data_IF_109251084532
#
_entry.id   IF_109251084532
#
_cell.length_a   1.000
_cell.length_b   1.000
_cell.length_c   1.000
_cell.angle_alpha   90.00
_cell.angle_beta   90.00
_cell.angle_gamma   90.00
#
_symmetry.space_group_name_H-M   'P 1'
#
loop_
_entity.id
_entity.type
_entity.pdbx_description
1 polymer ?
#
# COMPACT_ATOMS: atom_id res chain seq x y z
N UNK A 1 -13.92 15.41 11.60
CA UNK A 1 -13.87 14.10 11.39
C UNK A 1 -12.87 13.76 10.20
N UNK A 2 -12.00 12.61 10.30
CA UNK A 2 -11.58 12.35 9.16
C UNK A 2 -12.63 11.39 8.13
N UNK A 3 -12.74 11.98 6.92
CA UNK A 3 -13.20 11.52 5.73
C UNK A 3 -12.57 10.12 5.23
N UNK A 4 -13.63 9.11 5.29
CA UNK A 4 -13.40 7.87 4.90
C UNK A 4 -13.12 7.75 3.85
N UNK A 5 -12.34 8.22 2.59
CA UNK A 5 -12.36 8.42 1.63
C UNK A 5 -11.62 6.87 0.89
N UNK A 6 -12.21 6.41 -0.19
CA UNK A 6 -11.64 5.39 -1.28
C UNK A 6 -11.59 6.36 -2.40
N UNK A 7 -9.93 6.32 -2.73
CA UNK A 7 -9.47 6.72 -4.37
C UNK A 7 -9.26 5.69 -5.40
N UNK A 8 -9.77 4.47 -5.24
CA UNK A 8 -9.14 3.49 -6.34
C UNK A 8 -9.88 2.00 -5.48
N UNK A 9 -10.93 1.58 -6.78
CA UNK A 9 -11.28 -0.16 -6.70
C UNK A 9 -10.56 -0.72 -7.88
N UNK A 10 -9.41 -1.31 -7.31
CA UNK A 10 -8.83 -2.33 -8.45
C UNK A 10 -9.26 -3.69 -8.34
N UNK A 11 -9.77 -4.29 -9.54
CA UNK A 11 -10.40 -5.50 -9.78
C UNK A 11 -9.25 -6.09 -10.54
N UNK A 12 -9.60 -7.67 -9.92
CA UNK A 12 -8.22 -8.63 -10.60
C UNK A 12 -6.85 -8.41 -10.39
N UNK A 13 -6.71 -7.68 -9.37
CA UNK A 13 -5.72 -7.86 -8.32
C UNK A 13 -4.67 -9.10 -8.25
N UNK A 14 -3.89 -9.59 -8.46
CA UNK A 14 -3.18 -10.94 -8.66
C UNK A 14 -2.09 -10.72 -7.68
N UNK A 15 -1.93 -9.43 -6.77
CA UNK A 15 -0.62 -9.76 -6.77
C UNK A 15 -0.61 -9.03 -5.26
N UNK A 16 -2.04 -8.98 -4.92
CA UNK A 16 -2.39 -8.14 -3.81
C UNK A 16 -2.72 -9.68 -2.37
N UNK A 17 -2.26 -10.93 -2.80
CA UNK A 17 -2.85 -11.66 -1.96
C UNK A 17 -3.14 -12.81 -2.38
N UNK A 18 -3.39 -13.90 -1.78
CA UNK A 18 -4.33 -15.08 -2.95
C UNK A 18 -5.05 -15.06 -3.70
N UNK A 19 -5.06 -15.95 -4.78
CA UNK A 19 -5.90 -15.81 -5.76
C UNK A 19 -6.29 -14.73 -6.46
N UNK A 20 -7.67 -14.47 -7.24
CA UNK A 20 -8.03 -13.18 -7.96
C UNK A 20 -8.62 -12.13 -6.28
N UNK A 21 -8.16 -11.54 -6.85
CA UNK A 21 -8.76 -9.78 -5.53
C UNK A 21 -9.33 -8.84 -6.08
N UNK A 22 -10.15 -8.07 -5.08
CA UNK A 22 -10.83 -6.90 -5.60
C UNK A 22 -9.92 -5.90 -4.39
N UNK A 23 -8.77 -5.11 -4.40
CA UNK A 23 -7.94 -3.73 -4.02
C UNK A 23 -8.85 -2.68 -3.85
N UNK A 24 -9.26 -2.55 -2.27
CA UNK A 24 -9.56 -1.21 -2.27
C UNK A 24 -8.84 -0.08 -1.43
N UNK A 25 -8.43 0.77 -2.28
CA UNK A 25 -7.15 1.49 -1.47
C UNK A 25 -7.70 3.23 -1.17
N UNK A 26 -7.76 3.29 0.00
CA UNK A 26 -8.28 4.10 1.15
C UNK A 26 -7.40 5.58 1.22
N UNK A 27 -7.98 6.36 1.40
CA UNK A 27 -6.80 7.78 1.50
C UNK A 27 -6.17 7.84 2.57
N UNK A 28 -5.39 8.57 2.41
CA UNK A 28 -4.81 8.83 3.73
C UNK A 28 -3.54 7.89 4.76
N UNK A 29 -2.70 8.66 4.62
CA UNK A 29 -1.03 7.55 5.15
C UNK A 29 -0.37 8.66 6.25
N UNK A 30 -0.05 8.58 6.93
CA UNK A 30 1.15 8.82 7.97
C UNK A 30 2.16 9.06 7.43
N UNK A 31 2.84 7.88 6.32
CA UNK A 31 4.03 7.85 5.83
C UNK A 31 4.04 8.71 4.48
N UNK A 32 5.29 9.13 4.21
CA UNK A 32 5.82 10.23 3.23
C UNK A 32 6.92 9.34 2.19
N UNK A 33 6.81 8.35 1.75
CA UNK A 33 7.81 7.40 1.46
C UNK A 33 8.06 8.18 0.05
N UNK A 34 9.61 8.56 -0.23
CA UNK A 34 9.96 9.01 -1.15
C UNK A 34 9.93 8.76 -2.50
N UNK A 35 9.77 7.00 -2.54
CA UNK A 35 9.32 5.92 -3.68
C UNK A 35 7.94 5.58 -3.68
N UNK A 36 6.97 6.64 -3.32
CA UNK A 36 5.45 6.07 -3.12
C UNK A 36 4.80 6.13 -4.54
N UNK A 37 4.45 4.82 -4.97
CA UNK A 37 3.61 4.62 -6.07
C UNK A 37 2.36 5.16 -5.97
N UNK A 38 1.52 5.99 -4.64
CA UNK A 38 0.23 5.98 -4.69
C UNK A 38 0.31 7.53 -4.07
N UNK A 39 1.31 8.65 -4.18
CA UNK A 39 1.11 9.95 -3.64
C UNK A 39 -0.08 10.62 -3.23
N UNK A 40 -1.44 10.08 -4.17
CA UNK A 40 -2.39 10.80 -4.28
C UNK A 40 -2.89 10.09 -2.75
N UNK A 41 -2.90 9.07 -1.93
CA UNK A 41 -3.26 8.70 -1.10
C UNK A 41 -2.45 9.08 0.29
N UNK A 42 -1.75 10.10 -0.18
CA UNK A 42 -0.92 10.67 1.33
C UNK A 42 -2.09 11.87 2.07
N UNK A 43 -3.06 12.62 1.45
CA UNK A 43 -3.96 12.98 2.02
C UNK A 43 -5.32 12.64 1.95
N UNK A 44 -6.06 12.13 3.66
CA UNK A 44 -7.41 11.64 3.59
C UNK A 44 -7.93 12.61 2.94
N UNK A 45 -8.10 14.20 2.49
CA UNK A 45 -9.34 14.88 1.98
C UNK A 45 -9.22 14.28 0.61
N UNK A 46 -10.58 14.90 -0.54
CA UNK A 46 -10.63 14.74 -1.98
C UNK A 46 -9.46 15.83 -2.26
N UNK A 47 -9.06 15.64 -3.36
CA UNK A 47 -7.91 16.10 -3.88
C UNK A 47 -8.48 16.08 -6.25
N UNK A 48 -8.23 16.86 -6.26
CA UNK A 48 -7.99 16.98 -8.17
C UNK A 48 -6.55 16.85 -8.79
N UNK A 49 -7.22 15.79 -9.55
CA UNK A 49 -5.94 15.64 -10.18
C UNK A 49 -6.30 16.27 -11.83
N UNK A 50 -5.21 15.62 -12.50
CA UNK A 50 -4.82 16.45 -13.49
C UNK A 50 -4.46 15.10 -14.64
N UNK A 51 -5.10 14.75 -15.52
CA UNK A 51 -4.44 14.14 -16.45
C UNK A 51 -4.26 14.38 -17.77
N UNK A 52 -2.60 15.28 -17.98
CA UNK A 52 -2.70 16.16 -18.81
C UNK A 52 -2.28 15.61 -20.14
N UNK A 53 -2.29 14.64 -20.63
CA UNK A 53 -2.75 13.27 -22.00
C UNK A 53 -3.98 13.45 -22.54
N UNK A 54 -4.92 13.95 -21.44
CA UNK A 54 -6.91 14.01 -22.22
C UNK A 54 -7.21 15.81 -22.04
N UNK A 55 -6.16 16.54 -21.99
CA UNK A 55 -6.21 17.87 -21.89
C UNK A 55 -5.90 18.32 -23.16
N UNK A 56 -7.38 19.17 -23.69
CA UNK A 56 -7.03 19.71 -25.05
C UNK A 56 -7.20 21.27 -25.06
N UNK A 57 -6.76 21.72 -23.45
CA UNK A 57 -6.64 23.05 -23.58
C UNK A 57 -7.78 24.23 -23.66
N UNK A 58 -9.09 23.41 -23.19
CA UNK A 58 -10.36 24.88 -23.56
C UNK A 58 -10.24 25.41 -23.00
N UNK A 59 -9.52 26.13 -21.72
CA UNK A 59 -9.99 27.04 -21.29
C UNK A 59 -11.07 26.70 -20.16
N UNK A 60 -12.01 26.06 -20.33
CA UNK A 60 -13.41 26.19 -19.55
C UNK A 60 -13.12 25.95 -17.75
N UNK A 61 -11.98 25.11 -17.39
CA UNK A 61 -11.31 25.53 -16.56
C UNK A 61 -10.99 26.77 -15.55
N UNK A 62 -10.54 27.23 -15.92
CA UNK A 62 -10.54 29.08 -16.16
C UNK A 62 -11.94 29.86 -15.76
N UNK A 63 -12.85 29.06 -16.36
CA UNK A 63 -14.10 29.91 -16.07
C UNK A 63 -14.94 30.17 -14.47
N UNK A 64 -15.25 31.27 -14.35
CA UNK A 64 -15.98 31.25 -12.68
C UNK A 64 -16.92 29.96 -12.67
N UNK A 65 -17.18 29.59 -11.92
CA UNK A 65 -18.08 28.98 -11.56
C UNK A 65 -17.73 26.98 -11.83
N UNK A 66 -16.70 26.94 -12.33
CA UNK A 66 -16.41 26.11 -13.25
C UNK A 66 -16.24 24.83 -11.79
N UNK A 67 -16.66 23.33 -12.33
CA UNK A 67 -16.79 22.19 -11.63
C UNK A 67 -16.03 21.45 -12.23
N UNK A 68 -15.44 20.08 -11.73
CA UNK A 68 -14.32 19.20 -12.30
C UNK A 68 -15.17 18.45 -13.07
N UNK A 69 -16.53 17.83 -13.32
CA UNK A 69 -17.26 17.38 -13.88
C UNK A 69 -17.66 18.45 -15.41
N UNK A 70 -17.11 19.24 -15.42
CA UNK A 70 -17.72 20.78 -16.12
C UNK A 70 -16.25 19.97 -17.61
N UNK A 71 -15.61 19.46 -16.97
CA UNK A 71 -14.03 19.43 -17.74
C UNK A 71 -14.87 18.25 -19.37
N UNK A 72 -14.96 18.69 -20.60
CA UNK A 72 -15.32 18.04 -21.68
C UNK A 72 -14.59 16.67 -22.11
N UNK A 73 -13.33 16.80 -21.28
CA UNK A 73 -12.28 15.25 -21.92
C UNK A 73 -12.14 14.57 -20.50
N UNK A 74 -12.86 14.57 -19.27
CA UNK A 74 -12.53 14.31 -18.46
C UNK A 74 -10.93 14.08 -18.02
N UNK A 75 -10.45 15.41 -18.02
CA UNK A 75 -8.78 15.60 -17.66
C UNK A 75 -8.53 16.14 -16.28
N UNK A 76 -9.58 16.33 -16.08
CA UNK A 76 -9.69 16.79 -14.74
C UNK A 76 -10.63 15.80 -13.59
N UNK A 77 -10.01 14.86 -12.39
CA UNK A 77 -10.99 14.36 -11.68
C UNK A 77 -10.92 14.29 -10.22
N UNK A 78 -11.64 13.97 -9.59
CA UNK A 78 -11.82 14.11 -8.02
C UNK A 78 -11.51 13.03 -7.64
N UNK A 79 -10.37 12.72 -6.62
CA UNK A 79 -9.45 11.86 -6.16
C UNK A 79 -10.02 11.55 -4.97
N UNK A 80 -10.25 10.20 -4.31
CA UNK A 80 -11.12 10.01 -3.31
C UNK A 80 -12.86 10.48 -3.44
N UNK A 81 -13.23 9.51 -2.84
CA UNK A 81 -15.04 9.28 -2.87
C UNK A 81 -15.63 8.68 -1.59
N UNK A 82 -16.13 9.12 -0.65
CA UNK A 82 -17.03 8.27 -0.39
C UNK A 82 -18.25 7.18 -0.31
N UNK A 83 -18.12 6.52 0.31
CA UNK A 83 -18.77 4.98 0.21
C UNK A 83 -19.93 4.81 0.92
N UNK A 84 -21.11 4.62 0.80
CA UNK A 84 -22.11 3.96 1.79
C UNK A 84 -21.30 2.48 1.82
N UNK A 85 -21.55 1.94 2.87
CA UNK A 85 -21.20 0.08 3.23
C UNK A 85 -21.94 -0.62 2.05
N UNK A 86 -23.13 0.23 1.91
CA UNK A 86 -24.37 -0.75 0.86
C UNK A 86 -23.12 -1.01 -0.87
N UNK A 87 -23.41 0.99 -1.22
CA UNK A 87 -22.63 1.02 -2.41
C UNK A 87 -21.30 0.12 -2.62
N UNK A 88 -20.32 0.37 -1.30
CA UNK A 88 -18.81 -0.64 -1.39
C UNK A 88 -19.33 -1.65 -1.81
N UNK A 89 -19.65 -2.66 -0.55
CA UNK A 89 -19.98 -4.10 -0.80
C UNK A 89 -20.93 -4.40 -2.01
N UNK A 90 -21.73 -3.36 -2.86
CA UNK A 90 -22.39 -4.14 -3.95
C UNK A 90 -21.04 -3.50 -5.34
N UNK A 91 -20.45 -3.01 -5.40
CA UNK A 91 -18.63 -3.08 -6.03
C UNK A 91 -18.22 -3.72 -5.85
N UNK A 92 -17.64 -4.67 -4.91
CA UNK A 92 -17.07 -5.68 -4.28
C UNK A 92 -17.91 -7.30 -5.06
N UNK A 93 -18.98 -7.28 -4.69
CA UNK A 93 -20.04 -8.33 -5.21
C UNK A 93 -19.93 -8.65 -6.50
N UNK A 94 -19.64 -7.97 -7.59
CA UNK A 94 -19.20 -8.01 -8.79
C UNK A 94 -18.40 -8.59 -9.45
N UNK A 95 -17.55 -9.13 -8.94
CA UNK A 95 -16.37 -9.64 -9.20
C UNK A 95 -16.15 -11.26 -7.84
N UNK A 96 -17.24 -11.59 -7.44
CA UNK A 96 -17.84 -12.42 -6.42
C UNK A 96 -17.23 -14.01 -6.81
N UNK A 97 -18.02 -14.09 -7.84
CA UNK A 97 -17.89 -15.47 -8.67
C UNK A 97 -15.84 -15.97 -9.41
N UNK A 98 -15.24 -14.72 -9.29
CA UNK A 98 -13.83 -14.76 -9.94
C UNK A 98 -13.22 -14.76 -8.63
N UNK A 99 -13.26 -14.48 -7.76
CA UNK A 99 -12.79 -14.37 -6.37
C UNK A 99 -12.96 -15.66 -5.86
N UNK A 100 -14.31 -16.70 -5.78
CA UNK A 100 -14.56 -17.46 -4.99
C UNK A 100 -13.71 -18.91 -5.87
N UNK A 101 -13.62 -18.80 -7.17
CA UNK A 101 -12.95 -19.83 -8.20
C UNK A 101 -11.62 -19.66 -7.92
N UNK A 102 -11.34 -18.44 -7.41
CA UNK A 102 -9.52 -18.65 -7.36
C UNK A 102 -9.12 -18.74 -5.79
N UNK A 103 -10.07 -19.18 -5.63
CA UNK A 103 -9.70 -19.12 -3.96
C UNK A 103 -8.83 -17.35 -3.61
N UNK A 104 -9.60 -16.35 -3.87
CA UNK A 104 -8.72 -14.96 -3.64
C UNK A 104 -9.88 -14.31 -2.74
N UNK A 105 -10.14 -13.02 -2.76
CA UNK A 105 -10.93 -12.24 -2.09
C UNK A 105 -11.27 -10.78 -1.99
N UNK A 106 -11.03 -10.09 -0.86
CA UNK A 106 -10.60 -8.25 -0.66
C UNK A 106 -9.55 -8.03 -0.31
N UNK A 107 -8.79 -6.99 -0.44
CA UNK A 107 -7.56 -6.76 0.04
C UNK A 107 -8.12 -5.22 0.32
N UNK A 108 -7.48 -4.94 1.63
CA UNK A 108 -7.68 -3.66 1.98
C UNK A 108 -6.34 -2.97 1.89
N UNK A 109 -6.36 -1.95 1.74
CA UNK A 109 -4.81 -1.05 0.88
C UNK A 109 -4.80 0.44 0.70
N UNK A 110 -4.31 1.48 -0.03
CA UNK A 110 -4.02 2.33 -0.23
C UNK A 110 -2.93 3.03 0.07
N UNK A 111 -3.24 3.99 1.12
CA UNK A 111 -2.46 5.18 1.74
C UNK A 111 -1.82 4.18 2.83
N UNK A 112 -2.96 4.15 4.27
CA UNK A 112 -2.47 3.40 5.18
C UNK A 112 -3.85 2.96 5.94
N UNK A 113 -4.69 1.68 5.97
CA UNK A 113 -5.91 1.07 6.21
C UNK A 113 -5.97 1.23 7.74
N UNK A 114 -4.91 1.32 8.27
CA UNK A 114 -4.86 1.19 9.92
C UNK A 114 -4.87 3.09 10.50
N UNK A 115 -4.57 3.66 9.68
CA UNK A 115 -5.06 5.08 9.80
C UNK A 115 -6.69 5.46 10.37
N UNK A 116 -7.55 4.74 9.61
CA UNK A 116 -8.83 4.75 9.64
C UNK A 116 -9.62 3.19 10.25
N UNK A 117 -8.61 3.16 11.68
CA UNK A 117 -9.28 1.61 12.07
C UNK A 117 -10.37 1.45 12.46
N UNK A 118 -11.69 2.42 12.62
CA UNK A 118 -13.27 2.36 12.98
C UNK A 118 -13.73 1.73 11.54
N UNK A 119 -13.70 2.49 10.37
CA UNK A 119 -13.48 2.11 8.81
C UNK A 119 -12.85 0.95 8.45
N UNK A 120 -11.84 0.66 8.73
CA UNK A 120 -11.36 -0.46 8.26
C UNK A 120 -12.23 -1.67 8.99
N UNK A 121 -12.41 -1.93 10.10
CA UNK A 121 -13.14 -2.80 10.91
C UNK A 121 -14.46 -3.15 10.51
N UNK A 122 -15.12 -1.77 10.26
CA UNK A 122 -16.32 -1.97 9.54
C UNK A 122 -16.31 -3.23 7.98
N UNK A 123 -15.47 -2.50 7.54
CA UNK A 123 -15.61 -3.07 6.12
C UNK A 123 -14.83 -4.85 6.35
N UNK A 124 -13.81 -4.84 6.92
CA UNK A 124 -13.23 -5.89 7.38
C UNK A 124 -14.68 -7.19 7.68
N UNK A 125 -15.11 -7.32 9.00
CA UNK A 125 -16.46 -7.25 9.24
C UNK A 125 -17.68 -7.52 8.44
N UNK A 126 -18.32 -6.85 7.44
CA UNK A 126 -18.84 -6.95 6.36
C UNK A 126 -18.83 -8.06 5.50
N UNK A 127 -17.08 -7.60 5.37
CA UNK A 127 -16.87 -8.32 3.94
C UNK A 127 -16.84 -10.30 4.92
N UNK A 128 -16.40 -10.42 6.03
CA UNK A 128 -15.81 -11.34 6.67
C UNK A 128 -17.38 -12.28 7.04
N UNK A 129 -18.73 -11.15 7.23
CA UNK A 129 -19.91 -11.44 7.47
C UNK A 129 -20.69 -12.49 5.79
N UNK A 130 -20.30 -12.13 4.66
CA UNK A 130 -20.62 -12.05 3.78
C UNK A 130 -19.88 -13.00 2.65
N UNK A 131 -18.98 -13.79 3.86
CA UNK A 131 -17.92 -15.36 3.83
C UNK A 131 -16.71 -14.96 2.52
N UNK A 132 -16.38 -13.47 2.23
CA UNK A 132 -14.98 -13.47 1.89
C UNK A 132 -13.75 -13.55 2.49
N UNK A 133 -12.89 -13.79 1.66
CA UNK A 133 -11.29 -13.85 2.58
C UNK A 133 -10.82 -12.36 2.33
N UNK A 134 -10.49 -11.98 3.53
CA UNK A 134 -10.04 -10.78 3.42
C UNK A 134 -8.22 -10.71 3.89
N UNK A 135 -7.77 -9.37 3.34
CA UNK A 135 -6.46 -9.41 3.37
C UNK A 135 -6.17 -7.57 3.89
N UNK A 136 -5.29 -7.31 4.64
CA UNK A 136 -4.70 -6.35 4.98
C UNK A 136 -3.36 -6.08 4.28
N UNK A 137 -2.94 -4.97 3.95
CA UNK A 137 -1.90 -4.41 2.64
C UNK A 137 -1.22 -2.96 3.65
N UNK A 138 -0.04 -3.04 5.07
CA UNK A 138 -0.58 -2.07 5.81
C UNK A 138 1.42 -2.36 5.63
N UNK A 139 1.79 -0.56 6.39
CA UNK A 139 3.01 -0.30 7.05
C UNK A 139 2.88 -0.98 8.81
N UNK A 140 1.85 -1.31 9.20
CA UNK A 140 1.78 -2.22 10.32
C UNK A 140 2.38 -0.23 11.67
N UNK A 141 1.94 1.14 11.04
CA UNK A 141 2.42 2.32 11.77
C UNK A 141 1.43 2.43 12.46
N UNK A 142 0.54 2.01 13.54
CA UNK A 142 -0.48 2.09 14.08
C UNK A 142 0.06 1.70 15.50
N UNK A 143 -0.91 2.43 16.54
CA UNK A 143 -1.12 1.91 17.71
C UNK A 143 -1.15 0.11 17.99
N UNK A 144 -0.31 -0.78 18.77
CA UNK A 144 -0.90 -2.29 18.78
C UNK A 144 -2.44 -2.93 18.79
N UNK A 145 -3.18 -1.83 20.29
CA UNK A 145 -4.43 -1.72 20.23
C UNK A 145 -5.25 -1.67 18.50
N UNK A 146 -4.53 -1.11 17.65
CA UNK A 146 -5.43 -1.24 16.40
C UNK A 146 -4.58 -2.55 15.69
N UNK A 147 -3.76 -2.82 15.63
CA UNK A 147 -3.34 -3.91 14.94
C UNK A 147 -3.88 -5.08 15.22
N UNK A 148 -4.27 -5.43 16.53
CA UNK A 148 -4.80 -6.46 17.67
C UNK A 148 -6.75 -6.45 17.25
N UNK A 149 -7.47 -5.50 17.07
CA UNK A 149 -8.59 -5.26 16.66
C UNK A 149 -8.80 -5.90 15.38
N UNK A 150 -7.98 -5.58 13.93
CA UNK A 150 -7.53 -5.44 12.64
C UNK A 150 -7.19 -7.35 12.24
N UNK A 151 -6.35 -7.75 13.33
CA UNK A 151 -6.05 -8.93 13.22
C UNK A 151 -6.69 -10.02 13.74
N UNK A 152 -8.11 -9.52 14.47
CA UNK A 152 -9.09 -10.20 14.29
C UNK A 152 -10.09 -10.24 13.75
N UNK A 153 -9.94 -9.50 12.39
CA UNK A 153 -10.98 -9.61 11.84
C UNK A 153 -10.70 -10.09 10.05
N UNK A 154 -9.58 -10.53 9.53
CA UNK A 154 -8.72 -10.77 8.80
C UNK A 154 -7.60 -12.04 8.79
N UNK A 155 -7.98 -12.63 7.50
CA UNK A 155 -6.92 -13.47 7.26
C UNK A 155 -5.79 -13.76 7.28
N UNK A 156 -5.34 -12.74 6.30
CA UNK A 156 -3.57 -11.80 5.71
C UNK A 156 -3.30 -11.08 6.38
N UNK A 157 -2.00 -10.95 6.71
CA UNK A 157 -1.21 -9.08 6.58
C UNK A 157 -0.53 -9.48 5.53
N UNK A 158 -0.13 -8.24 4.77
CA UNK A 158 0.60 -8.10 3.87
C UNK A 158 1.70 -6.84 4.31
N UNK A 159 2.90 -6.54 4.86
CA UNK A 159 3.40 -6.01 5.67
C UNK A 159 4.64 -5.25 5.50
N UNK A 160 4.66 -4.02 5.26
CA UNK A 160 5.82 -3.48 4.24
C UNK A 160 6.82 -3.05 5.04
N UNK A 161 7.89 -3.87 5.23
CA UNK A 161 9.01 -3.66 6.17
C UNK A 161 10.23 -3.40 4.81
N UNK A 162 10.18 -1.83 5.43
CA UNK A 162 10.94 -0.92 4.18
C UNK A 162 12.27 -0.58 4.86
N UNK A 163 12.84 -0.43 5.89
CA UNK A 163 13.88 -0.32 6.69
C UNK A 163 14.29 -0.48 7.90
N UNK A 164 15.48 -0.94 8.30
CA UNK A 164 15.97 -1.57 9.91
C UNK A 164 16.35 -0.05 10.59
N UNK A 165 17.38 0.40 9.85
CA UNK A 165 17.73 1.80 10.68
C UNK A 165 16.65 2.95 10.76
N UNK A 166 16.26 3.44 11.95
CA UNK A 166 15.36 4.70 12.21
C UNK A 166 15.61 5.48 11.81
N UNK A 167 16.28 5.78 11.76
CA UNK A 167 16.75 7.55 11.44
C UNK A 167 16.84 7.16 9.75
N UNK A 168 17.77 6.42 9.09
CA UNK A 168 17.42 6.45 7.80
C UNK A 168 15.58 5.91 7.46
N UNK A 169 14.84 5.08 8.22
CA UNK A 169 13.54 5.34 7.63
C UNK A 169 12.93 6.44 8.03
N UNK A 170 13.02 7.32 9.26
CA UNK A 170 12.17 8.73 9.35
C UNK A 170 12.41 9.38 8.09
N UNK A 171 14.10 9.14 7.91
CA UNK A 171 14.33 10.14 6.42
C UNK A 171 13.82 10.16 5.61
N UNK A 172 13.74 8.76 4.72
CA UNK A 172 12.85 8.57 3.64
C UNK A 172 11.48 7.84 3.26
N UNK A 173 11.25 8.00 4.74
CA UNK A 173 9.42 7.67 5.25
C UNK A 173 8.40 8.80 6.24
N UNK A 174 9.23 9.28 6.38
CA UNK A 174 8.60 10.86 7.26
C UNK A 174 8.66 9.91 8.79
N UNK A 175 8.45 9.03 8.64
CA UNK A 175 8.17 8.21 10.57
C UNK A 175 9.39 7.33 10.79
N UNK A 176 10.03 7.20 12.52
CA UNK A 176 10.78 6.01 12.71
C UNK A 176 9.76 4.40 12.53
N UNK A 177 10.64 3.75 12.24
CA UNK A 177 9.87 2.05 12.10
C UNK A 177 9.71 1.53 13.30
N UNK A 178 9.95 2.18 15.01
CA UNK A 178 9.90 1.09 16.14
C UNK A 178 8.24 0.63 16.10
N UNK A 179 7.70 1.42 16.58
CA UNK A 179 6.23 1.23 16.37
C UNK A 179 5.81 -0.42 15.22
N UNK A 180 6.31 -0.15 13.80
CA UNK A 180 6.64 -1.34 12.77
C UNK A 180 6.99 -2.53 13.42
N UNK A 181 8.34 -2.33 13.87
CA UNK A 181 8.60 -3.70 14.11
C UNK A 181 8.10 -4.60 15.65
N UNK A 182 8.00 -3.35 16.40
CA UNK A 182 6.87 -3.83 17.52
C UNK A 182 5.85 -5.00 17.20
N UNK A 183 4.82 -4.14 16.08
CA UNK A 183 3.82 -4.46 15.30
C UNK A 183 3.67 -5.76 14.68
N UNK A 184 5.51 -6.16 13.96
CA UNK A 184 5.57 -7.25 13.41
C UNK A 184 5.73 -8.57 14.35
N UNK A 185 6.29 -8.33 15.70
CA UNK A 185 6.79 -9.40 16.23
C UNK A 185 5.15 -9.67 17.34
N UNK A 186 5.06 -8.68 17.24
CA UNK A 186 3.40 -9.06 18.32
C UNK A 186 2.27 -10.01 16.89
N UNK A 187 2.34 -9.37 16.18
CA UNK A 187 1.39 -10.79 14.89
C UNK A 187 2.17 -11.68 14.69
N UNK A 188 3.66 -11.92 14.66
CA UNK A 188 4.54 -13.32 14.97
C UNK A 188 4.04 -14.20 16.44
N UNK A 189 4.02 -13.37 17.48
CA UNK A 189 3.83 -14.09 18.74
C UNK A 189 2.40 -14.85 18.85
N UNK A 190 1.71 -13.85 18.26
CA UNK A 190 0.34 -14.34 18.10
C UNK A 190 -0.06 -15.52 17.54
N UNK A 191 1.28 -15.68 16.35
CA UNK A 191 0.78 -16.90 15.00
C UNK A 191 -0.32 -15.99 13.97
N UNK A 192 -0.64 -15.22 14.04
CA UNK A 192 -1.54 -14.49 12.54
C UNK A 192 -0.53 -14.48 11.50
N UNK A 193 -1.22 -15.12 10.20
CA UNK A 193 -0.61 -15.28 9.24
C UNK A 193 -0.15 -13.74 8.51
N UNK A 194 0.91 -13.87 8.17
CA UNK A 194 1.33 -12.17 7.36
C UNK A 194 2.39 -12.91 6.38
N UNK A 195 2.91 -11.97 5.07
CA UNK A 195 3.72 -12.25 4.48
C UNK A 195 4.67 -10.57 4.75
N UNK A 196 5.86 -10.83 4.53
CA UNK A 196 6.49 -9.23 4.90
C UNK A 196 6.47 -9.46 3.38
N UNK A 197 6.93 -7.78 3.29
CA UNK A 197 7.32 -7.07 1.64
C UNK A 197 7.74 -6.19 1.61
N UNK A 198 9.06 -6.38 0.86
CA UNK A 198 10.47 -5.67 1.18
C UNK A 198 10.64 -4.36 -0.71
N UNK A 199 10.09 -3.16 -0.35
CA UNK A 199 10.23 -2.69 -1.54
C UNK A 199 11.76 -2.54 -1.61
N UNK A 200 12.36 -2.92 -2.61
CA UNK A 200 13.67 -2.72 -2.51
C UNK A 200 14.49 -1.85 -3.68
N UNK A 201 15.15 -0.66 -2.91
CA UNK A 201 15.19 0.10 -3.93
C UNK A 201 16.95 0.46 -4.00
N UNK A 202 17.38 0.41 -5.09
CA UNK A 202 18.83 0.86 -5.20
C UNK A 202 19.37 2.11 -5.03
N UNK A 203 20.13 2.44 -4.33
CA UNK A 203 20.57 3.21 -3.48
C UNK A 203 19.95 3.91 -2.22
N UNK A 204 19.45 3.61 -2.00
CA UNK A 204 18.14 3.55 -0.67
C UNK A 204 17.99 2.39 0.52
N UNK A 205 17.96 1.19 0.32
CA UNK A 205 17.90 0.33 1.34
C UNK A 205 18.21 -1.13 0.80
N UNK A 206 18.92 -1.35 -0.35
CA UNK A 206 19.36 -2.43 -0.94
C UNK A 206 20.98 -2.89 -0.38
N UNK A 207 21.43 -2.16 0.41
CA UNK A 207 22.68 -2.17 0.82
C UNK A 207 22.89 -3.48 1.69
N UNK A 208 24.21 -3.73 2.15
CA UNK A 208 24.26 -5.12 2.70
C UNK A 208 23.76 -5.18 4.44
N UNK A 209 23.94 -3.76 4.72
CA UNK A 209 24.30 -3.37 6.00
C UNK A 209 22.50 -3.76 6.56
N UNK A 210 21.22 -3.04 5.65
CA UNK A 210 20.12 -3.08 5.89
C UNK A 210 19.39 -4.59 5.55
N UNK A 211 20.20 -4.99 4.29
CA UNK A 211 19.48 -6.43 4.45
C UNK A 211 19.87 -7.25 5.26
N UNK A 212 21.22 -7.61 5.74
CA UNK A 212 21.76 -8.25 7.21
C UNK A 212 21.03 -7.64 8.76
N UNK A 213 20.83 -6.73 8.58
CA UNK A 213 19.76 -6.05 9.54
C UNK A 213 18.52 -7.05 9.73
N UNK A 214 17.97 -6.91 8.53
CA UNK A 214 16.73 -7.39 7.90
C UNK A 214 16.31 -8.76 8.26
N UNK A 215 17.52 -9.64 7.86
CA UNK A 215 17.62 -11.01 7.97
C UNK A 215 17.83 -11.54 9.24
N UNK A 216 18.66 -10.32 9.91
CA UNK A 216 18.84 -10.79 11.57
C UNK A 216 17.18 -10.45 12.36
N UNK A 217 16.77 -9.68 12.15
CA UNK A 217 14.91 -9.32 12.70
C UNK A 217 14.18 -10.49 12.45
N UNK A 218 14.14 -11.02 11.22
CA UNK A 218 13.33 -11.81 10.75
C UNK A 218 13.51 -13.45 10.92
N UNK A 219 14.81 -13.51 11.15
CA UNK A 219 15.28 -15.27 11.98
C UNK A 219 14.77 -15.77 12.62
N UNK A 220 13.84 -15.33 13.34
CA UNK A 220 13.10 -15.43 14.41
C UNK A 220 11.80 -15.64 14.10
N UNK A 221 11.27 -14.90 12.71
CA UNK A 221 9.96 -15.03 12.10
C UNK A 221 9.64 -15.57 10.78
N UNK A 222 9.55 -16.94 10.83
CA UNK A 222 9.38 -17.84 9.62
C UNK A 222 8.26 -17.66 8.92
N UNK A 223 8.35 -16.27 7.93
CA UNK A 223 7.20 -15.74 7.44
C UNK A 223 7.76 -15.69 5.63
N UNK A 224 6.96 -15.91 5.09
CA UNK A 224 7.41 -15.35 3.35
C UNK A 224 7.81 -14.16 3.13
N UNK A 225 9.12 -13.77 2.82
CA UNK A 225 9.64 -12.58 2.30
C UNK A 225 8.95 -12.48 0.53
N UNK A 226 8.76 -11.50 0.37
CA UNK A 226 8.83 -10.86 -0.76
C UNK A 226 9.74 -9.60 -1.48
N UNK A 227 10.83 -9.71 -1.88
CA UNK A 227 11.44 -8.68 -2.60
C UNK A 227 11.02 -8.05 -3.31
N UNK A 228 10.34 -7.10 -3.34
CA UNK A 228 9.65 -5.94 -4.58
C UNK A 228 10.62 -4.91 -5.20
N UNK A 229 11.11 -4.81 -6.39
CA UNK A 229 12.27 -4.49 -7.08
C UNK A 229 11.24 -3.32 -7.60
N UNK A 230 11.69 -2.10 -7.24
CA UNK A 230 11.31 -0.72 -7.30
C UNK A 230 11.19 -0.07 -9.14
N UNK A 231 10.24 0.60 -9.14
CA UNK A 231 9.76 0.70 -10.40
C UNK A 231 9.05 2.11 -10.55
N UNK A 232 9.53 3.10 -11.21
CA UNK A 232 9.28 4.94 -11.33
C UNK A 232 7.42 5.03 -11.73
N UNK A 233 6.61 4.82 -11.45
CA UNK A 233 5.65 4.62 -11.59
C UNK A 233 4.64 5.50 -10.74
N UNK A 234 5.62 5.94 -9.63
CA UNK A 234 4.97 7.23 -9.00
C UNK A 234 4.90 8.43 -9.85
N UNK A 235 6.08 8.42 -10.78
CA UNK A 235 6.46 9.78 -11.24
C UNK A 235 5.19 10.70 -12.19
N UNK A 236 4.35 9.61 -12.53
CA UNK A 236 3.39 10.40 -13.24
C UNK A 236 1.79 10.68 -12.52
N UNK A 237 1.83 10.14 -11.06
CA UNK A 237 0.60 10.56 -10.06
C UNK A 237 1.05 11.79 -9.59
N UNK A 238 2.51 11.70 -9.26
CA UNK A 238 3.24 13.26 -9.18
C UNK A 238 2.70 14.21 -10.12
N UNK A 239 2.73 14.22 -11.39
CA UNK A 239 2.81 14.96 -12.27
C UNK A 239 0.92 15.50 -12.47
N UNK A 240 -0.01 14.93 -12.19
CA UNK A 240 -1.51 14.70 -11.99
C UNK A 240 -1.60 15.71 -10.79
N UNK A 241 -0.83 15.43 -9.64
CA UNK A 241 -1.24 16.04 -8.76
C UNK A 241 -0.70 17.76 -8.73
N UNK A 242 0.56 17.77 -10.20
CA UNK A 242 0.80 19.01 -9.70
C UNK A 242 2.26 19.11 -8.92
N UNK A 243 2.60 18.45 -8.04
CA UNK A 243 3.48 17.64 -7.42
C UNK A 243 4.94 17.37 -7.75
N UNK A 244 6.41 17.28 -7.48
CA UNK A 244 7.35 17.37 -7.85
C UNK A 244 8.28 15.70 -7.14
N UNK A 245 8.28 14.83 -8.24
CA UNK A 245 8.42 13.63 -7.72
C UNK A 245 9.92 13.61 -7.14
N UNK A 246 10.14 13.11 -6.15
CA UNK A 246 11.31 12.75 -5.44
C UNK A 246 12.17 14.66 -5.69
N UNK A 247 11.85 15.16 -4.79
CA UNK A 247 12.21 16.99 -5.00
C UNK A 247 13.45 16.80 -4.14
N UNK A 248 14.19 16.06 -3.24
CA UNK A 248 15.11 15.99 -2.69
C UNK A 248 16.23 15.68 -3.47
N UNK A 249 16.20 14.86 -4.70
CA UNK A 249 16.91 13.93 -5.45
C UNK A 249 17.57 12.73 -4.87
N UNK A 250 17.41 12.15 -4.69
CA UNK A 250 17.60 10.94 -3.93
C UNK A 250 18.08 10.21 -4.88
N UNK A 251 19.39 9.13 -5.10
CA UNK A 251 19.31 8.30 -6.07
C UNK A 251 18.78 7.16 -5.86
N UNK A 252 17.56 7.21 -6.19
CA UNK A 252 16.51 5.81 -6.46
C UNK A 252 16.96 5.68 -8.14
N UNK A 253 17.23 3.74 -7.61
CA UNK A 253 17.03 3.42 -9.06
C UNK A 253 16.15 1.73 -8.99
N UNK A 254 15.64 1.21 -10.33
CA UNK A 254 15.51 0.09 -9.55
C UNK A 254 16.45 -0.97 -9.62
N UNK A 255 16.55 -2.32 -8.74
CA UNK A 255 17.82 -3.04 -8.61
C UNK A 255 17.96 -3.54 -9.90
N UNK A 256 19.40 -3.78 -9.76
CA UNK A 256 20.12 -4.44 -10.96
C UNK A 256 19.95 -6.28 -10.41
N UNK A 257 19.73 -7.65 -11.60
CA UNK A 257 19.82 -8.62 -10.85
C UNK A 257 20.56 -9.31 -10.10
N UNK A 258 21.95 -8.62 -10.08
CA UNK A 258 22.96 -8.77 -9.41
C UNK A 258 22.67 -8.56 -8.12
N UNK A 259 22.03 -7.05 -7.81
CA UNK A 259 21.70 -6.50 -6.71
C UNK A 259 20.49 -7.92 -5.84
N UNK A 260 19.48 -7.73 -6.77
CA UNK A 260 18.19 -8.94 -6.50
C UNK A 260 18.78 -10.03 -5.88
N UNK A 261 19.05 -10.79 -6.75
CA UNK A 261 20.22 -12.11 -6.27
C UNK A 261 21.51 -12.04 -4.69
N UNK A 262 21.76 -11.16 -5.36
CA UNK A 262 22.58 -10.82 -3.68
C UNK A 262 21.94 -10.40 -2.38
N UNK A 263 20.59 -9.77 -2.53
CA UNK A 263 19.79 -9.56 -0.90
C UNK A 263 19.10 -10.73 -0.81
N UNK A 264 18.73 -11.16 -2.20
CA UNK A 264 18.00 -12.93 -1.82
C UNK A 264 18.77 -13.83 -1.15
N UNK A 265 20.17 -13.89 -1.39
CA UNK A 265 20.72 -14.94 -0.81
C UNK A 265 21.48 -14.42 0.53
N UNK A 266 21.58 -13.75 0.46
CA UNK A 266 22.05 -12.67 1.93
C UNK A 266 21.02 -13.63 3.36
N UNK A 267 19.10 -13.03 2.59
CA UNK A 267 18.02 -13.28 3.56
C UNK A 267 18.33 -14.94 3.39
N UNK A 268 18.16 -15.52 2.22
CA UNK A 268 18.00 -16.86 2.74
C UNK A 268 18.96 -17.40 3.56
N UNK A 269 20.28 -17.36 3.27
CA UNK A 269 21.36 -17.44 4.24
C UNK A 269 21.02 -17.89 5.84
N UNK A 270 20.33 -16.74 6.43
CA UNK A 270 19.31 -17.22 7.73
C UNK A 270 18.48 -18.30 8.00
N UNK A 271 17.99 -19.08 6.60
CA UNK A 271 16.88 -19.59 6.74
C UNK A 271 15.37 -19.24 6.13
N UNK A 272 15.52 -17.98 5.50
CA UNK A 272 14.27 -17.01 5.44
C UNK A 272 14.10 -17.81 4.15
N UNK A 273 12.51 -17.57 3.88
CA UNK A 273 12.18 -18.02 2.32
C UNK A 273 11.72 -16.59 1.46
N UNK A 274 12.48 -16.68 0.36
CA UNK A 274 12.27 -15.38 -0.55
C UNK A 274 11.60 -16.05 -1.50
N UNK A 275 11.13 -14.22 -1.91
CA UNK A 275 10.20 -14.92 -3.57
C UNK A 275 10.56 -13.34 -4.09
N UNK A 276 11.15 -13.76 -5.90
CA UNK A 276 11.13 -12.23 -5.66
C UNK A 276 10.07 -11.83 -6.70
N UNK A 277 8.89 -10.50 -6.34
CA UNK A 277 8.25 -10.00 -6.82
C UNK A 277 6.97 -10.06 -5.62
N UNK A 278 5.87 -10.40 -6.49
CA UNK A 278 4.47 -10.21 -5.35
C UNK A 278 3.56 -10.32 -5.94
#
# INVERSE_FOLDING_TARGET
>A
MTSNLIFDIKRYAINDGPGIRTTIFLKGCPLRCVWCHNPESWSAEPQELVKQSKCIRCGTCLEPGFKVDDCPTMAREICGRAYTMEELMTEIEKERDIMEDSGGGVTLCGGEPLMHAEYSLEILKELGRRGFHRTVDTSLYAPQEVVEAIANECELFLVDLKMMDSDKHRLYTGVGNELILQNIRYLAERQAQFSIRIPLIEGINADEENIGATAQFLSSIPHPIHLLPYHDVGKDKHRRMGSIFNPKGYPMAAPSEETLERCKQQLEAQGLQVIIGG
#
